data_IF_355355244920
#
_entry.id   IF_355355244920
#
_cell.length_a   1.000
_cell.length_b   1.000
_cell.length_c   1.000
_cell.angle_alpha   90.00
_cell.angle_beta   90.00
_cell.angle_gamma   90.00
#
_symmetry.space_group_name_H-M   'P 1'
#
loop_
_entity.id
_entity.type
_entity.pdbx_description
1 polymer ?
#
# COMPACT_ATOMS: atom_id res chain seq x y z
N UNK A 1 13.79 -11.92 -9.91
CA UNK A 1 13.29 -12.08 -11.12
C UNK A 1 11.95 -11.68 -10.76
N UNK A 2 11.15 -11.67 -9.17
CA UNK A 2 9.76 -10.88 -9.80
C UNK A 2 9.88 -9.29 -10.37
N UNK A 3 10.75 -8.36 -10.14
CA UNK A 3 10.45 -7.28 -10.32
C UNK A 3 10.83 -7.11 -11.91
N UNK A 4 11.67 -8.24 -12.57
CA UNK A 4 12.19 -8.24 -14.18
C UNK A 4 10.60 -8.49 -14.74
N UNK A 5 10.03 -9.24 -14.28
CA UNK A 5 8.35 -10.33 -14.76
C UNK A 5 7.51 -8.87 -14.76
N UNK A 6 7.46 -7.96 -13.94
CA UNK A 6 6.62 -7.02 -13.51
C UNK A 6 7.07 -5.88 -14.93
N UNK A 7 8.04 -5.31 -14.98
CA UNK A 7 8.71 -4.24 -15.35
C UNK A 7 8.44 -4.90 -16.85
N UNK A 8 8.56 -6.12 -17.23
CA UNK A 8 8.26 -6.70 -18.46
C UNK A 8 6.69 -6.75 -19.30
N UNK A 9 5.83 -7.10 -17.88
CA UNK A 9 4.66 -7.27 -17.92
C UNK A 9 3.91 -5.85 -18.69
N UNK A 10 4.40 -4.18 -17.76
CA UNK A 10 4.51 -2.94 -18.03
C UNK A 10 4.82 -2.68 -19.46
N UNK A 11 6.03 -3.08 -20.14
CA UNK A 11 6.39 -2.72 -21.61
C UNK A 11 5.91 -3.43 -22.33
N UNK A 12 5.11 -4.78 -21.90
CA UNK A 12 3.96 -5.16 -23.28
C UNK A 12 2.91 -4.29 -23.11
N UNK A 13 2.26 -4.39 -22.43
CA UNK A 13 1.27 -3.35 -22.04
C UNK A 13 1.02 -2.28 -22.89
N UNK A 14 2.11 -1.87 -22.71
CA UNK A 14 2.40 -0.44 -23.55
C UNK A 14 2.87 -0.89 -25.07
N UNK A 15 3.19 -1.80 -25.12
CA UNK A 15 3.81 -2.33 -26.75
C UNK A 15 2.44 -2.73 -27.64
N UNK A 16 1.46 -3.08 -26.75
CA UNK A 16 0.14 -3.42 -27.10
C UNK A 16 -0.57 -2.35 -27.32
N UNK A 17 -0.75 -1.10 -26.34
CA UNK A 17 -1.62 0.14 -26.67
C UNK A 17 -1.13 0.31 -27.70
N UNK A 18 0.45 1.22 -28.46
CA UNK A 18 1.26 1.06 -29.26
C UNK A 18 0.89 0.85 -30.97
N UNK A 19 1.08 -0.63 -30.65
CA UNK A 19 1.49 -1.10 -32.02
C UNK A 19 -0.24 -1.34 -32.53
N UNK A 20 -1.31 -2.02 -31.38
CA UNK A 20 -2.28 -2.62 -31.85
C UNK A 20 -3.67 -1.48 -31.47
N UNK A 21 -3.43 -0.38 -30.87
CA UNK A 21 -4.28 0.01 -30.19
C UNK A 21 -5.24 -0.38 -28.84
N UNK A 22 -4.71 -1.34 -28.47
CA UNK A 22 -5.50 -2.24 -27.48
C UNK A 22 -4.98 -1.35 -26.03
N UNK A 23 -6.48 -0.81 -25.28
CA UNK A 23 -6.28 -0.10 -24.16
C UNK A 23 -5.70 -1.00 -22.56
N UNK A 24 -4.68 -0.76 -22.29
CA UNK A 24 -3.95 -1.39 -21.32
C UNK A 24 -4.42 -0.48 -20.80
N UNK A 25 -4.15 -0.79 -19.44
CA UNK A 25 -4.38 0.13 -18.06
C UNK A 25 -3.40 -0.62 -16.64
N UNK A 26 -2.64 -0.28 -16.31
CA UNK A 26 -1.88 -0.59 -14.77
C UNK A 26 -1.83 0.30 -14.07
N UNK A 27 -1.85 -0.57 -12.74
CA UNK A 27 -1.66 -0.08 -11.53
C UNK A 27 0.06 -0.25 -10.70
N UNK A 28 0.44 0.46 -10.14
CA UNK A 28 1.65 0.24 -9.11
C UNK A 28 0.83 0.42 -7.68
N UNK A 29 0.64 -0.51 -6.71
CA UNK A 29 0.29 -0.85 -5.57
C UNK A 29 1.52 -0.19 -4.59
N UNK A 30 1.14 0.36 -3.82
CA UNK A 30 2.45 0.33 -2.13
C UNK A 30 2.01 -0.85 -1.33
N UNK A 31 2.31 -1.03 -0.20
CA UNK A 31 1.63 -1.98 0.41
C UNK A 31 0.52 -1.77 0.61
N UNK A 32 -0.33 -2.81 0.65
CA UNK A 32 -1.71 -3.14 0.84
C UNK A 32 -2.13 -3.69 2.45
N UNK A 33 -3.32 -2.38 2.95
CA UNK A 33 -3.34 -3.31 4.22
C UNK A 33 -5.22 -3.63 4.24
N UNK A 34 -5.33 -4.29 4.63
CA UNK A 34 -6.68 -4.74 4.92
C UNK A 34 -7.17 -6.25 6.11
N UNK A 35 -8.12 -6.31 6.76
CA UNK A 35 -8.18 -6.86 7.67
C UNK A 35 -8.88 -8.71 7.47
N UNK A 36 -9.41 -7.95 5.99
CA UNK A 36 -10.14 -9.67 5.43
C UNK A 36 -9.26 -10.40 4.55
N UNK A 37 -7.94 -10.20 4.62
CA UNK A 37 -6.81 -10.94 4.52
C UNK A 37 -5.60 -11.46 5.53
N UNK A 38 -5.17 -12.80 5.82
CA UNK A 38 -4.62 -13.18 6.39
C UNK A 38 -2.63 -13.08 5.55
N UNK A 39 -2.19 -12.31 6.96
CA UNK A 39 -0.63 -11.68 5.97
C UNK A 39 -0.43 -13.31 5.53
N UNK A 40 0.69 -12.70 4.93
CA UNK A 40 1.51 -13.64 3.92
C UNK A 40 2.56 -13.98 3.62
N UNK A 41 3.89 -13.14 4.55
CA UNK A 41 5.19 -13.04 5.22
C UNK A 41 5.35 -12.22 4.30
N UNK A 42 5.32 -11.43 3.74
CA UNK A 42 5.57 -9.80 3.25
C UNK A 42 6.24 -9.22 4.04
N UNK A 43 7.08 -7.80 3.35
CA UNK A 43 7.79 -7.25 3.81
C UNK A 43 6.86 -5.76 4.68
N UNK A 44 5.68 -5.85 3.68
CA UNK A 44 4.79 -5.10 4.12
C UNK A 44 3.77 -5.41 5.95
N UNK A 45 3.79 -6.61 5.94
CA UNK A 45 2.61 -7.39 6.71
C UNK A 45 2.85 -6.65 8.32
N UNK A 46 4.16 -6.33 8.66
CA UNK A 46 3.59 -5.80 10.13
C UNK A 46 2.87 -4.90 10.14
N UNK A 47 2.66 -3.78 9.04
CA UNK A 47 1.13 -3.03 9.10
C UNK A 47 -0.74 -3.86 9.22
N UNK A 48 -0.54 -5.18 8.46
CA UNK A 48 -1.78 -5.50 9.14
C UNK A 48 -1.26 -6.74 10.58
N UNK A 49 -0.49 -7.42 10.64
CA UNK A 49 0.11 -8.35 11.80
C UNK A 49 -0.15 -7.23 13.07
N UNK A 50 0.24 -6.18 13.55
CA UNK A 50 0.14 -4.94 14.33
C UNK A 50 -1.58 -5.25 15.16
N UNK A 51 -2.69 -5.08 14.18
CA UNK A 51 -3.62 -4.70 14.36
C UNK A 51 -4.37 -6.20 15.16
N UNK A 52 -4.05 -6.88 13.95
CA UNK A 52 -4.36 -8.38 14.82
C UNK A 52 -3.35 -8.74 16.07
N UNK A 53 -2.57 -8.27 16.41
CA UNK A 53 -1.66 -8.78 17.54
C UNK A 53 -2.22 -7.48 18.79
N UNK A 54 -2.57 -6.59 18.31
CA UNK A 54 -3.14 -4.88 19.44
C UNK A 54 -4.60 -5.63 20.15
N UNK A 55 -5.41 -6.19 18.44
CA UNK A 55 -6.63 -6.64 19.40
C UNK A 55 -6.99 -7.75 20.24
N UNK A 56 -6.25 -9.07 19.65
CA UNK A 56 -5.97 -10.47 20.36
C UNK A 56 -5.16 -10.48 21.58
N UNK A 57 -3.92 -10.08 21.53
CA UNK A 57 -2.88 -10.10 22.45
C UNK A 57 -2.59 -8.69 23.10
N UNK A 58 -2.69 -7.67 22.87
CA UNK A 58 -2.68 -6.58 23.53
C UNK A 58 -0.78 -6.37 23.51
N UNK A 59 -0.44 -6.74 22.72
CA UNK A 59 1.63 -6.61 22.21
C UNK A 59 1.65 -6.74 20.90
N UNK A 60 2.59 -6.71 19.94
CA UNK A 60 3.56 -6.96 18.91
C UNK A 60 4.95 -6.63 19.24
N UNK A 61 5.45 -7.81 18.55
CA UNK A 61 6.90 -7.77 17.81
C UNK A 61 7.05 -7.36 16.70
N UNK A 62 7.43 -5.79 16.00
CA UNK A 62 7.73 -5.61 15.29
C UNK A 62 8.48 -6.01 14.54
N UNK A 63 9.00 -6.59 13.13
CA UNK A 63 10.01 -7.31 12.46
C UNK A 63 10.60 -6.18 11.79
N UNK A 64 10.38 -4.94 11.91
CA UNK A 64 10.93 -3.87 11.24
C UNK A 64 11.31 -2.62 12.08
N UNK A 65 12.34 -1.67 12.09
CA UNK A 65 13.00 -0.48 12.74
C UNK A 65 11.40 0.55 12.72
N UNK A 66 11.58 0.89 14.22
CA UNK A 66 10.52 1.94 14.60
C UNK A 66 10.44 3.11 13.10
N UNK A 67 11.94 3.65 13.23
CA UNK A 67 11.78 4.84 12.04
C UNK A 67 11.85 4.04 10.18
N UNK A 68 11.28 3.25 10.28
CA UNK A 68 11.04 2.63 9.09
C UNK A 68 9.86 2.82 8.24
N UNK A 69 10.24 4.02 7.15
CA UNK A 69 9.19 4.53 6.79
C UNK A 69 8.81 3.49 5.38
N UNK A 70 7.49 3.29 5.25
CA UNK A 70 6.69 2.76 3.39
C UNK A 70 5.82 3.54 3.42
N UNK A 71 5.37 3.52 1.51
CA UNK A 71 4.38 4.04 1.76
C UNK A 71 3.44 2.81 1.75
N UNK A 72 1.74 2.96 2.63
CA UNK A 72 1.01 2.02 2.27
C UNK A 72 -0.70 2.13 1.63
N UNK A 73 -1.45 1.83 1.57
CA UNK A 73 -2.68 2.17 1.44
C UNK A 73 -3.96 1.12 1.87
N UNK A 74 -4.69 1.19 2.39
CA UNK A 74 -6.11 0.85 2.43
C UNK A 74 -6.25 0.22 1.28
N UNK A 75 -7.28 -1.05 1.75
CA UNK A 75 -7.61 -2.28 0.66
C UNK A 75 -8.95 -1.49 -0.27
N UNK A 76 -9.76 -0.32 0.63
CA UNK A 76 -10.92 0.41 -0.32
C UNK A 76 -10.25 1.23 -1.02
N UNK A 77 -9.00 1.60 -1.14
CA UNK A 77 -8.80 2.49 -1.97
C UNK A 77 -8.17 1.91 -3.01
N UNK A 78 -7.36 0.86 -3.08
CA UNK A 78 -6.53 0.17 -3.81
C UNK A 78 -7.46 -0.66 -4.85
N UNK A 79 -9.17 -0.95 -4.49
CA UNK A 79 -10.35 -1.33 -5.14
C UNK A 79 -10.62 -0.19 -5.77
N UNK A 80 -10.93 0.87 -5.53
CA UNK A 80 -11.54 2.39 -5.78
C UNK A 80 -10.44 2.83 -7.09
N UNK A 81 -9.51 2.63 -6.51
CA UNK A 81 -8.30 2.84 -7.88
C UNK A 81 -8.42 2.11 -9.06
N UNK A 82 -8.51 0.79 -8.85
CA UNK A 82 -8.59 -0.27 -9.91
C UNK A 82 -10.14 0.41 -10.71
N UNK A 83 -11.16 0.86 -10.17
CA UNK A 83 -12.43 0.93 -10.84
C UNK A 83 -12.18 1.89 -11.68
N UNK A 84 -11.64 3.40 -10.97
CA UNK A 84 -11.73 4.39 -11.33
C UNK A 84 -10.88 4.95 -12.49
N UNK A 85 -9.51 4.26 -12.74
CA UNK A 85 -8.78 3.77 -13.92
C UNK A 85 -9.53 3.32 -15.03
N UNK A 86 -10.53 1.86 -14.47
CA UNK A 86 -11.23 1.28 -15.67
C UNK A 86 -12.10 2.26 -15.85
N UNK A 87 -12.52 2.88 -15.41
CA UNK A 87 -13.94 4.49 -15.82
C UNK A 87 -13.48 4.94 -16.39
N UNK A 88 -11.78 5.57 -16.35
CA UNK A 88 -11.68 6.87 -16.59
C UNK A 88 -11.34 7.40 -18.45
N UNK A 89 -11.86 7.92 -18.43
CA UNK A 89 -11.58 8.19 -20.38
C UNK A 89 -10.91 8.10 -20.98
N UNK A 90 -10.97 7.19 -22.18
CA UNK A 90 -9.22 6.70 -22.58
C UNK A 90 -8.82 7.86 -23.12
N UNK A 91 -9.05 9.14 -23.38
CA UNK A 91 -8.56 10.47 -23.51
C UNK A 91 -7.54 11.29 -22.32
N UNK A 92 -7.96 10.99 -21.16
CA UNK A 92 -7.38 11.29 -20.05
C UNK A 92 -5.98 10.23 -19.94
N UNK A 93 -6.04 9.54 -20.04
CA UNK A 93 -5.51 8.20 -19.97
C UNK A 93 -3.76 8.69 -20.64
N UNK A 94 -2.72 9.23 -20.04
CA UNK A 94 -1.59 9.34 -20.07
C UNK A 94 -0.57 8.16 -21.18
N UNK A 95 0.53 8.70 -20.66
CA UNK A 95 1.50 8.01 -21.11
C UNK A 95 2.16 6.56 -19.75
N UNK A 96 1.59 7.11 -18.48
CA UNK A 96 1.53 6.05 -17.65
C UNK A 96 0.56 4.91 -17.06
N UNK A 97 -0.05 4.89 -18.16
CA UNK A 97 -0.73 3.84 -18.80
C UNK A 97 -0.32 2.34 -18.59
N UNK A 98 1.09 2.60 -18.58
CA UNK A 98 1.19 1.26 -18.51
C UNK A 98 1.70 0.43 -16.97
N UNK A 99 2.02 1.39 -16.00
CA UNK A 99 1.73 1.46 -14.32
C UNK A 99 1.61 3.01 -13.78
N UNK A 100 0.51 3.06 -13.66
CA UNK A 100 0.06 4.42 -12.97
C UNK A 100 0.70 4.64 -11.51
N UNK A 101 1.90 4.77 -10.86
CA UNK A 101 1.88 4.95 -9.63
C UNK A 101 0.85 5.68 -8.78
N UNK A 102 0.03 4.43 -7.83
CA UNK A 102 -1.11 5.43 -6.76
C UNK A 102 -0.42 5.57 -5.08
N UNK A 103 -0.47 6.28 -4.51
CA UNK A 103 -0.51 6.05 -3.43
C UNK A 103 -1.70 6.58 -2.36
N UNK A 104 -1.06 5.96 -1.09
CA UNK A 104 -2.45 5.88 -0.13
C UNK A 104 -1.84 7.11 1.25
N UNK A 105 -1.19 6.51 2.06
CA UNK A 105 -0.27 7.06 3.30
C UNK A 105 0.84 6.42 3.34
N UNK A 106 1.71 7.43 3.85
CA UNK A 106 3.25 6.79 4.49
C UNK A 106 3.25 7.18 5.73
N UNK A 107 4.04 5.82 6.61
CA UNK A 107 4.09 6.35 8.47
C UNK A 107 5.75 5.62 8.09
N UNK A 108 6.08 5.92 9.58
CA UNK A 108 6.89 4.94 10.35
C UNK A 108 5.93 3.89 11.37
N UNK A 109 6.53 2.83 11.07
CA UNK A 109 6.48 1.40 11.92
C UNK A 109 6.03 2.12 13.71
N UNK A 110 6.65 3.19 13.80
CA UNK A 110 6.70 4.09 15.16
C UNK A 110 5.26 4.59 15.58
N UNK A 111 5.11 5.53 14.09
CA UNK A 111 4.05 6.25 13.97
C UNK A 111 2.56 5.48 14.02
N UNK A 112 2.45 4.38 13.32
CA UNK A 112 1.49 2.91 13.30
C UNK A 112 1.44 2.27 14.79
N UNK A 113 2.20 2.18 15.53
CA UNK A 113 2.35 1.72 16.84
C UNK A 113 2.11 2.82 17.87
N UNK A 114 1.70 4.02 17.63
CA UNK A 114 1.53 5.23 18.42
C UNK A 114 -0.12 4.94 17.76
N UNK A 115 -0.50 5.12 16.83
CA UNK A 115 -1.61 5.55 16.28
C UNK A 115 -2.87 4.43 16.46
N UNK A 116 -2.54 3.22 16.72
CA UNK A 116 -2.62 1.41 17.40
C UNK A 116 -3.24 2.10 19.20
N UNK A 117 -1.68 1.99 19.72
CA UNK A 117 -1.93 2.78 21.10
C UNK A 117 -3.14 3.53 21.75
N UNK A 118 -3.29 5.02 20.56
CA UNK A 118 -4.20 5.88 21.24
C UNK A 118 -5.70 5.03 21.22
N UNK A 119 -5.92 4.34 20.40
CA UNK A 119 -7.34 3.58 19.81
C UNK A 119 -7.18 2.44 20.75
N UNK A 120 -6.29 1.81 21.51
CA UNK A 120 -5.99 0.87 22.41
C UNK A 120 -4.97 0.74 23.52
N UNK A 121 -5.33 1.50 24.62
CA UNK A 121 -4.76 2.03 25.73
C UNK A 121 -3.99 0.83 26.19
N UNK A 122 -4.14 -0.50 25.99
CA UNK A 122 -3.51 -1.13 26.55
C UNK A 122 -2.48 -2.30 25.47
N UNK A 123 -2.56 -1.76 24.36
CA UNK A 123 -1.40 -2.28 23.62
C UNK A 123 -0.17 -1.70 23.70
N UNK A 124 0.86 -2.63 23.84
CA UNK A 124 2.88 -2.33 23.57
C UNK A 124 3.26 -2.76 22.10
N UNK A 125 4.43 -2.05 21.62
CA UNK A 125 4.67 -2.66 20.26
C UNK A 125 6.86 -2.31 21.03
N UNK A 126 7.34 -3.30 20.69
CA UNK A 126 8.70 -3.53 20.43
C UNK A 126 8.99 -3.92 19.36
N UNK A 127 9.82 -3.43 18.74
CA UNK A 127 11.10 -3.08 17.32
C UNK A 127 11.89 -4.30 17.31
N UNK A 128 11.86 -5.24 16.71
CA UNK A 128 12.67 -6.35 16.98
C UNK A 128 12.85 -6.67 15.27
N UNK A 129 13.96 -6.25 14.78
CA UNK A 129 14.10 -5.78 13.33
C UNK A 129 15.00 -7.56 13.02
N UNK A 130 13.85 -8.08 11.68
CA UNK A 130 14.58 -9.18 11.14
C UNK A 130 15.26 -9.09 10.00
N UNK A 131 15.80 -10.45 9.08
CA UNK A 131 16.23 -10.11 7.63
C UNK A 131 15.20 -9.12 7.19
N UNK A 132 13.62 -9.29 6.76
CA UNK A 132 12.77 -8.56 6.22
C UNK A 132 13.37 -6.83 6.58
N UNK A 133 14.15 -6.47 7.28
CA UNK A 133 14.31 -5.35 7.56
C UNK A 133 15.82 -4.89 6.22
N UNK A 134 16.36 -5.81 5.73
CA UNK A 134 17.06 -5.42 4.68
C UNK A 134 16.73 -5.38 3.23
N UNK A 135 14.93 -5.37 3.10
CA UNK A 135 14.14 -5.73 1.77
C UNK A 135 13.66 -4.29 2.25
N UNK A 136 12.47 -3.58 3.54
CA UNK A 136 12.48 -2.17 3.39
C UNK A 136 13.33 -1.27 3.30
N UNK A 137 14.67 -1.66 3.74
CA UNK A 137 15.64 -0.40 3.33
C UNK A 137 15.77 -0.04 1.88
N UNK A 138 15.15 -1.11 0.95
CA UNK A 138 15.63 -0.64 -0.39
C UNK A 138 14.65 -0.08 -1.05
N UNK A 139 13.33 0.02 -0.21
CA UNK A 139 12.39 1.07 -0.59
C UNK A 139 12.10 2.16 -0.77
N UNK A 140 11.55 3.13 -1.36
CA UNK A 140 11.29 4.25 -1.04
C UNK A 140 10.09 4.28 0.04
N UNK A 141 10.43 5.98 0.34
CA UNK A 141 9.69 6.06 1.90
C UNK A 141 8.30 6.28 1.08
N UNK A 142 8.09 6.81 0.33
CA UNK A 142 7.00 7.43 -0.89
C UNK A 142 6.48 7.32 -2.02
N UNK A 143 5.63 7.50 -2.53
CA UNK A 143 5.06 7.16 -3.87
C UNK A 143 4.95 8.48 -4.87
N UNK A 144 5.63 8.92 -5.66
CA UNK A 144 5.10 9.84 -6.57
C UNK A 144 3.07 9.10 -7.37
N UNK A 145 2.58 9.87 -7.06
CA UNK A 145 1.29 9.52 -8.17
C UNK A 145 0.29 10.60 -8.63
N UNK A 146 1.49 11.86 -8.74
CA UNK A 146 1.23 13.30 -10.01
C UNK A 146 0.44 12.37 -11.00
N UNK A 147 0.56 11.57 -11.82
CA UNK A 147 0.41 11.22 -13.21
C UNK A 147 -1.15 10.77 -12.70
N UNK A 148 -1.35 9.73 -11.84
CA UNK A 148 -2.56 9.34 -11.42
C UNK A 148 -3.81 10.35 -11.05
N UNK A 149 -2.98 11.46 -10.62
CA UNK A 149 -4.07 12.85 -9.62
C UNK A 149 -4.38 13.96 -10.99
N UNK A 150 -3.57 13.99 -12.57
CA UNK A 150 -3.82 14.84 -12.95
C UNK A 150 -4.20 14.08 -14.22
N UNK A 151 -4.13 12.92 -14.56
CA UNK A 151 -4.70 11.87 -16.16
C UNK A 151 -6.26 11.59 -15.30
N UNK A 152 -6.50 11.21 -14.70
CA UNK A 152 -8.06 10.64 -13.74
C UNK A 152 -8.45 11.19 -12.40
N UNK A 153 -7.66 11.93 -11.45
CA UNK A 153 -8.35 12.58 -10.63
C UNK A 153 -7.84 11.75 -9.50
N UNK A 154 -7.28 10.79 -9.03
CA UNK A 154 -6.54 9.81 -8.27
C UNK A 154 -6.64 10.77 -6.94
N UNK A 155 -7.03 10.41 -5.58
CA UNK A 155 -6.84 10.98 -4.48
C UNK A 155 -7.51 9.42 -3.42
N UNK A 156 -6.29 9.16 -2.77
CA UNK A 156 -6.48 8.64 -0.87
C UNK A 156 -7.85 8.99 -0.79
N UNK A 157 -8.72 8.45 -0.20
CA UNK A 157 -9.57 8.22 1.21
C UNK A 157 -9.02 8.35 2.59
N UNK A 158 -8.17 7.66 2.45
CA UNK A 158 -7.81 6.62 4.40
C UNK A 158 -6.22 7.54 4.13
N UNK A 159 -6.17 8.42 5.28
CA UNK A 159 -4.90 9.07 6.12
C UNK A 159 -4.40 7.58 7.05
N UNK A 160 -3.70 7.69 7.60
CA UNK A 160 -3.16 6.98 9.04
C UNK A 160 -4.66 6.65 10.12
N UNK A 161 -5.13 7.66 9.88
CA UNK A 161 -6.33 7.90 11.42
C UNK A 161 -7.53 6.90 10.75
N UNK A 162 -7.87 7.58 10.00
CA UNK A 162 -9.18 6.43 8.95
C UNK A 162 -8.72 4.76 8.67
N UNK A 163 -7.30 4.82 8.43
CA UNK A 163 -6.86 3.40 8.48
C UNK A 163 -6.84 2.17 9.67
N UNK A 164 -6.50 3.54 10.68
CA UNK A 164 -6.33 2.49 12.12
C UNK A 164 -7.93 2.08 12.20
N UNK A 165 -8.53 3.08 12.40
CA UNK A 165 -10.44 3.19 12.65
C UNK A 165 -10.58 2.12 11.88
N UNK A 166 -10.90 2.00 10.75
CA UNK A 166 -11.25 0.65 9.79
C UNK A 166 -11.19 -0.90 10.05
N UNK A 167 -9.42 -0.86 10.25
CA UNK A 167 -8.51 -2.49 10.71
C UNK A 167 -9.39 -2.53 11.97
N UNK A 168 -9.13 -1.53 12.87
CA UNK A 168 -10.02 -1.94 14.40
C UNK A 168 -11.11 -2.32 14.92
N UNK A 169 -12.34 -1.34 13.63
CA UNK A 169 -13.65 -1.73 14.09
C UNK A 169 -14.12 -3.14 12.86
N UNK A 170 -12.86 -3.52 11.75
CA UNK A 170 -13.27 -4.50 10.99
C UNK A 170 -12.76 -6.02 12.32
N UNK A 171 -12.04 -5.66 13.27
CA UNK A 171 -11.36 -6.92 13.96
C UNK A 171 -12.33 -7.07 15.20
N UNK A 172 -13.09 -6.72 15.46
CA UNK A 172 -14.00 -6.21 16.65
C UNK A 172 -15.11 -7.10 15.94
#
# INVERSE_FOLDING_TARGET
MYGKTKVTGERLAMNYWKQYNVDVRGLRYPGLISFKAPVSGGTTDYAVDIFHAAVNKGHYDCFVRGDTRLPMMYMDDAIRATIDLMDAPVESIGDSRGGYNISGCSFTASELAQAVAERLPDFSCDFKPDIRQNYADTWPDSIDDSCAQEDWGWRADYDLDALCDAMISGLQ
#
